data_IF_477725883460
#
_entry.id   IF_477725883460
#
_cell.length_a   1.000
_cell.length_b   1.000
_cell.length_c   1.000
_cell.angle_alpha   90.00
_cell.angle_beta   90.00
_cell.angle_gamma   90.00
#
_symmetry.space_group_name_H-M   'P 1'
#
loop_
_entity.id
_entity.type
_entity.pdbx_description
1 polymer ?
#
# COMPACT_ATOMS: atom_id res chain seq x y z
N UNK A 1 51.88 -61.05 -15.71
CA UNK A 1 50.91 -60.35 -16.40
C UNK A 1 49.50 -60.01 -15.56
N UNK A 2 49.49 -60.60 -14.21
CA UNK A 2 48.23 -60.40 -13.89
C UNK A 2 47.99 -59.32 -12.37
N UNK A 3 49.50 -58.45 -12.26
CA UNK A 3 49.21 -57.09 -11.83
C UNK A 3 49.37 -55.96 -12.20
N UNK A 4 49.36 -55.88 -13.77
CA UNK A 4 49.30 -54.93 -14.37
C UNK A 4 48.07 -54.45 -14.75
N UNK A 5 46.83 -55.29 -15.06
CA UNK A 5 45.28 -55.18 -15.15
C UNK A 5 44.73 -54.33 -13.55
N UNK A 6 45.46 -55.30 -12.40
CA UNK A 6 44.63 -54.94 -11.03
C UNK A 6 45.11 -53.44 -10.72
N UNK A 7 46.77 -52.98 -11.06
CA UNK A 7 47.40 -51.77 -10.91
C UNK A 7 46.19 -50.88 -11.74
N UNK A 8 46.36 -50.95 -13.31
CA UNK A 8 45.43 -49.47 -12.95
C UNK A 8 44.10 -49.82 -13.42
N UNK A 9 43.23 -50.77 -13.07
CA UNK A 9 41.76 -50.72 -12.05
C UNK A 9 41.49 -50.41 -10.84
N UNK A 10 42.66 -50.16 -10.27
CA UNK A 10 42.54 -49.59 -8.64
C UNK A 10 43.04 -48.18 -9.28
N UNK A 11 44.22 -47.71 -10.20
CA UNK A 11 44.42 -46.54 -9.83
C UNK A 11 43.19 -45.57 -11.21
N UNK A 12 42.46 -46.24 -11.83
CA UNK A 12 41.07 -45.74 -12.21
C UNK A 12 40.28 -45.53 -11.62
N UNK A 13 39.84 -46.82 -10.40
CA UNK A 13 39.00 -46.37 -9.51
C UNK A 13 39.48 -45.68 -8.29
N UNK A 14 40.50 -45.28 -8.48
CA UNK A 14 41.18 -43.87 -7.17
C UNK A 14 41.06 -42.97 -7.65
N UNK A 15 40.89 -42.38 -9.41
CA UNK A 15 40.61 -41.05 -10.08
C UNK A 15 39.26 -41.08 -10.14
N UNK A 16 38.32 -42.10 -10.87
CA UNK A 16 37.03 -41.84 -10.69
C UNK A 16 36.70 -41.54 -9.18
N UNK A 17 36.70 -42.23 -7.95
CA UNK A 17 36.47 -41.99 -6.66
C UNK A 17 36.88 -40.29 -6.25
N UNK A 18 38.29 -40.05 -6.81
CA UNK A 18 38.37 -38.24 -6.86
C UNK A 18 37.69 -37.35 -6.98
N UNK A 19 37.46 -37.68 -8.95
CA UNK A 19 36.25 -36.82 -9.36
C UNK A 19 35.07 -36.54 -8.61
N UNK A 20 34.57 -37.93 -8.66
CA UNK A 20 33.12 -38.42 -7.85
C UNK A 20 33.05 -37.49 -6.57
N UNK A 21 33.57 -37.54 -5.64
CA UNK A 21 34.24 -37.02 -4.21
C UNK A 21 34.75 -35.07 -4.38
N UNK A 22 35.07 -34.98 -5.20
CA UNK A 22 35.23 -33.23 -5.34
C UNK A 22 33.48 -33.14 -6.30
N UNK A 23 32.81 -33.67 -7.32
CA UNK A 23 31.39 -33.44 -7.50
C UNK A 23 30.52 -33.10 -5.94
N UNK A 24 30.53 -34.26 -5.48
CA UNK A 24 29.96 -34.65 -4.58
C UNK A 24 29.93 -33.53 -3.46
N UNK A 25 31.08 -32.98 -2.70
CA UNK A 25 31.65 -31.92 -2.11
C UNK A 25 31.28 -30.29 -2.89
N UNK A 26 31.11 -29.89 -3.82
CA UNK A 26 30.73 -29.34 -4.90
C UNK A 26 29.24 -28.98 -4.76
N UNK A 27 28.78 -29.75 -5.04
CA UNK A 27 27.04 -29.73 -4.73
C UNK A 27 26.75 -29.55 -3.79
N UNK A 28 27.01 -29.93 -2.69
CA UNK A 28 26.89 -30.20 -1.34
C UNK A 28 27.27 -28.73 -0.51
N UNK A 29 28.19 -27.97 -1.25
CA UNK A 29 28.25 -26.65 -0.81
C UNK A 29 27.19 -25.57 -1.30
N UNK A 30 26.78 -25.97 -2.61
CA UNK A 30 26.80 -25.28 -3.32
C UNK A 30 25.02 -25.47 -3.30
N UNK A 31 24.68 -26.27 -2.44
CA UNK A 31 23.04 -26.42 -1.77
C UNK A 31 23.22 -25.67 -0.24
N UNK A 32 23.93 -25.65 0.10
CA UNK A 32 24.42 -25.10 1.41
C UNK A 32 24.21 -23.87 1.06
N UNK A 33 25.19 -22.94 0.24
CA UNK A 33 24.52 -21.75 -0.24
C UNK A 33 23.61 -20.98 -0.35
N UNK A 34 23.41 -22.46 -1.26
CA UNK A 34 21.72 -21.22 -1.50
C UNK A 34 20.35 -21.80 -0.59
N UNK A 35 20.82 -22.43 0.37
CA UNK A 35 19.96 -22.77 1.31
C UNK A 35 20.41 -21.41 2.45
N UNK A 36 21.55 -20.62 2.39
CA UNK A 36 21.64 -19.76 3.38
C UNK A 36 21.17 -18.22 2.81
N UNK A 37 21.08 -18.53 1.01
CA UNK A 37 20.79 -17.43 0.46
C UNK A 37 19.35 -17.15 0.53
N UNK A 38 18.47 -18.37 0.55
CA UNK A 38 16.73 -18.31 0.85
C UNK A 38 16.81 -18.29 2.30
N UNK A 39 17.48 -18.24 3.03
CA UNK A 39 17.59 -17.90 4.68
C UNK A 39 17.48 -16.37 4.88
N UNK A 40 18.56 -15.78 4.17
CA UNK A 40 18.79 -14.33 3.79
C UNK A 40 17.30 -13.66 3.50
N UNK A 41 17.35 -14.52 2.24
CA UNK A 41 16.15 -13.46 1.41
C UNK A 41 14.78 -13.49 2.08
N UNK A 42 14.38 -14.67 3.17
CA UNK A 42 13.52 -14.79 4.64
C UNK A 42 13.47 -13.69 5.66
N UNK A 43 14.80 -13.53 6.16
CA UNK A 43 15.02 -12.79 6.96
C UNK A 43 14.87 -11.48 6.69
N UNK A 44 15.35 -10.83 5.26
CA UNK A 44 14.92 -9.66 4.55
C UNK A 44 13.15 -9.43 4.39
N UNK A 45 12.89 -10.13 3.79
CA UNK A 45 11.63 -10.03 3.49
C UNK A 45 10.36 -10.17 4.79
N UNK A 46 11.11 -10.53 5.92
CA UNK A 46 9.98 -10.39 7.26
C UNK A 46 10.33 -8.81 8.11
N UNK A 47 11.56 -8.58 8.27
CA UNK A 47 11.79 -7.49 8.64
C UNK A 47 11.20 -6.58 7.65
N UNK A 48 11.20 -6.50 6.18
CA UNK A 48 10.46 -5.47 5.38
C UNK A 48 8.95 -5.46 5.88
N UNK A 49 8.49 -6.26 5.74
CA UNK A 49 7.15 -6.95 6.02
C UNK A 49 6.41 -6.46 7.62
N UNK A 50 7.60 -6.55 8.49
CA UNK A 50 6.86 -5.81 9.57
C UNK A 50 6.90 -3.96 9.78
N UNK A 51 7.83 -3.21 9.10
CA UNK A 51 7.79 -2.01 8.62
C UNK A 51 6.55 -1.54 7.81
N UNK A 52 6.14 -2.24 6.87
CA UNK A 52 4.80 -2.15 6.18
C UNK A 52 3.88 -2.61 6.77
N UNK A 53 3.36 -3.43 7.84
CA UNK A 53 2.26 -3.55 8.78
C UNK A 53 2.26 -2.46 9.64
N UNK A 54 3.72 -1.85 10.32
CA UNK A 54 4.03 -0.83 11.32
C UNK A 54 2.73 0.65 10.66
N UNK A 55 3.53 0.81 9.64
CA UNK A 55 3.01 1.98 8.44
C UNK A 55 1.42 1.74 8.35
N UNK A 56 0.84 0.34 7.70
CA UNK A 56 -0.56 0.22 7.46
C UNK A 56 -1.23 0.40 8.60
N UNK A 57 -0.77 -0.10 9.87
CA UNK A 57 -1.77 0.12 10.85
C UNK A 57 -1.89 1.78 11.18
N UNK A 58 -0.61 2.47 11.50
CA UNK A 58 -1.09 3.82 11.34
C UNK A 58 -2.10 4.75 10.84
N UNK A 59 -1.76 3.89 9.07
CA UNK A 59 -3.02 4.83 7.87
C UNK A 59 -4.11 3.87 8.56
N UNK A 60 -4.52 3.16 9.05
CA UNK A 60 -6.01 2.56 9.04
C UNK A 60 -6.69 3.13 10.44
N UNK A 61 -5.42 3.72 11.36
CA UNK A 61 -6.06 4.52 12.49
C UNK A 61 -6.43 5.80 11.82
N UNK A 62 -5.69 6.55 11.24
CA UNK A 62 -5.95 8.00 10.24
C UNK A 62 -7.63 7.87 9.68
N UNK A 63 -7.61 6.56 8.38
CA UNK A 63 -8.65 5.87 7.83
C UNK A 63 -10.10 6.03 8.91
N UNK A 64 -10.16 5.57 10.29
CA UNK A 64 -11.47 5.07 10.93
C UNK A 64 -11.72 6.26 11.50
N UNK A 65 -11.04 7.33 11.98
CA UNK A 65 -11.12 8.59 12.08
C UNK A 65 -11.87 9.73 10.67
N UNK A 66 -11.36 9.56 9.76
CA UNK A 66 -11.46 9.70 8.67
C UNK A 66 -13.03 9.19 8.03
N UNK A 67 -13.17 7.65 8.33
CA UNK A 67 -14.85 7.13 7.80
C UNK A 67 -15.56 7.66 8.74
N UNK A 68 -15.45 8.14 10.06
CA UNK A 68 -16.10 8.87 10.76
C UNK A 68 -16.18 10.03 10.88
N UNK A 69 -15.28 10.84 10.52
CA UNK A 69 -15.78 12.15 9.98
C UNK A 69 -17.04 12.35 8.67
N UNK A 70 -16.44 11.68 7.99
CA UNK A 70 -17.21 11.44 6.70
C UNK A 70 -18.86 11.25 7.20
N UNK A 71 -18.59 10.24 8.37
CA UNK A 71 -20.04 9.66 8.21
C UNK A 71 -21.06 10.82 9.61
N UNK A 72 -20.11 11.27 10.33
CA UNK A 72 -20.84 12.47 10.56
C UNK A 72 -21.97 13.27 9.73
N UNK A 73 -20.60 13.76 8.87
CA UNK A 73 -20.81 14.80 7.97
C UNK A 73 -22.35 14.83 7.15
N UNK A 74 -22.28 13.40 6.50
CA UNK A 74 -23.70 12.69 6.26
C UNK A 74 -24.38 12.30 7.11
N UNK A 75 -24.83 12.03 7.71
CA UNK A 75 -25.98 11.60 8.94
C UNK A 75 -26.19 13.22 9.50
N UNK A 76 -25.24 14.14 9.33
CA UNK A 76 -26.14 15.58 9.80
C UNK A 76 -26.03 16.48 9.06
N UNK A 77 -25.73 16.17 7.43
CA UNK A 77 -26.11 16.90 6.07
C UNK A 77 -26.74 18.20 6.34
N UNK A 78 -28.60 18.28 6.75
CA UNK A 78 -28.98 19.14 6.67
C UNK A 78 -29.20 20.19 7.95
N UNK A 79 -28.70 19.47 9.22
CA UNK A 79 -28.89 20.69 10.02
C UNK A 79 -27.03 20.83 10.26
N UNK A 80 -25.70 20.36 9.55
CA UNK A 80 -24.98 20.55 9.85
C UNK A 80 -24.31 22.31 9.94
N UNK A 81 -23.44 22.88 10.64
CA UNK A 81 -23.19 23.63 10.81
C UNK A 81 -21.44 23.72 11.40
N UNK A 82 -20.65 24.68 10.24
CA UNK A 82 -19.14 24.70 10.59
C UNK A 82 -18.87 25.25 12.14
N UNK A 83 -19.82 25.96 12.47
CA UNK A 83 -19.43 26.85 14.13
C UNK A 83 -19.31 25.67 15.18
N UNK A 84 -20.37 24.25 14.90
CA UNK A 84 -20.02 23.70 15.93
C UNK A 84 -18.96 22.56 15.70
N UNK A 85 -18.77 22.50 15.11
CA UNK A 85 -17.24 22.04 14.98
C UNK A 85 -15.90 22.11 15.82
N UNK A 86 -15.20 21.10 16.26
CA UNK A 86 -14.30 21.79 17.43
C UNK A 86 -13.01 21.65 16.99
N UNK A 87 -12.59 21.28 15.92
CA UNK A 87 -11.64 21.29 14.83
C UNK A 87 -12.05 21.74 13.77
N UNK A 88 -12.22 22.79 13.01
CA UNK A 88 -13.26 23.00 11.39
C UNK A 88 -11.85 22.35 10.42
N UNK A 89 -10.82 22.74 10.73
CA UNK A 89 -9.62 22.82 10.07
C UNK A 89 -9.12 21.30 9.76
N UNK A 90 -9.13 20.77 11.06
CA UNK A 90 -8.65 18.87 10.71
C UNK A 90 -10.30 17.81 10.28
N UNK A 91 -11.17 18.86 10.53
CA UNK A 91 -12.20 17.98 10.00
C UNK A 91 -12.34 18.33 8.26
N UNK A 92 -12.39 19.14 7.69
CA UNK A 92 -11.79 19.80 6.64
C UNK A 92 -10.74 18.97 5.97
N UNK A 93 -9.75 18.99 6.75
CA UNK A 93 -8.88 18.12 6.22
C UNK A 93 -8.58 16.44 6.05
N UNK A 94 -9.95 16.05 6.60
CA UNK A 94 -10.36 14.13 6.80
C UNK A 94 -11.31 14.31 5.30
N UNK A 95 -12.47 15.51 5.58
CA UNK A 95 -12.97 15.31 4.31
C UNK A 95 -12.72 16.02 2.73
N UNK A 96 -11.99 16.85 2.65
CA UNK A 96 -11.08 17.43 1.65
C UNK A 96 -10.86 16.48 1.01
N UNK A 97 -9.45 16.29 1.88
CA UNK A 97 -7.62 15.67 1.33
C UNK A 97 -7.54 14.90 1.07
N UNK A 98 -6.96 14.16 -0.29
CA UNK A 98 -6.28 13.11 -0.43
C UNK A 98 -5.07 12.70 -0.43
N UNK A 99 -3.99 14.04 -0.90
CA UNK A 99 -2.73 13.86 -0.69
C UNK A 99 -2.13 13.09 0.61
N UNK A 100 -2.62 13.59 1.38
CA UNK A 100 -1.96 12.92 3.18
C UNK A 100 -2.83 11.65 3.25
N UNK A 101 -3.36 11.54 3.00
CA UNK A 101 -4.33 10.32 3.55
C UNK A 101 -3.50 9.13 2.29
N UNK A 102 -3.12 9.05 0.80
CA UNK A 102 -1.95 8.30 -0.07
C UNK A 102 -1.36 7.12 0.85
N UNK A 103 -2.01 6.09 0.13
CA UNK A 103 -1.28 4.55 0.91
C UNK A 103 -0.04 5.04 -0.28
N UNK A 104 0.70 4.96 0.69
CA UNK A 104 2.19 4.69 -0.02
C UNK A 104 3.20 3.99 0.66
N UNK A 105 3.28 2.68 0.79
CA UNK A 105 3.81 1.95 1.91
C UNK A 105 5.51 1.77 1.06
N UNK A 106 6.51 1.58 2.00
CA UNK A 106 7.73 1.46 0.67
C UNK A 106 7.92 0.08 0.09
N UNK A 107 8.03 -0.48 -0.76
CA UNK A 107 8.14 -1.50 -1.55
C UNK A 107 10.08 -1.91 -2.24
N UNK A 108 11.04 -0.43 -1.62
CA UNK A 108 11.92 -0.82 -2.19
C UNK A 108 12.99 -2.18 -2.39
N UNK A 109 12.43 -2.77 -1.30
CA UNK A 109 13.27 -4.13 -1.22
C UNK A 109 13.00 -4.94 -1.60
N UNK A 110 11.13 -5.14 -2.09
CA UNK A 110 10.64 -6.38 -2.88
C UNK A 110 10.90 -6.18 -4.24
N UNK A 111 11.22 -4.36 -4.64
CA UNK A 111 11.81 -4.43 -6.52
C UNK A 111 13.03 -4.85 -6.59
N UNK A 112 13.85 -4.69 -5.61
CA UNK A 112 15.11 -5.06 -5.49
C UNK A 112 15.45 -6.34 -5.81
N UNK A 113 14.61 -7.25 -4.86
CA UNK A 113 14.75 -9.06 -4.16
C UNK A 113 13.88 -9.32 -5.77
N UNK A 114 13.18 -8.64 -6.51
CA UNK A 114 12.84 -9.45 -8.09
C UNK A 114 13.56 -8.66 -9.06
N UNK A 115 14.08 -7.32 -8.70
CA UNK A 115 15.24 -7.47 -9.88
C UNK A 115 16.33 -7.96 -10.40
N UNK A 116 16.80 -8.97 -9.37
CA UNK A 116 18.00 -9.33 -8.95
C UNK A 116 17.66 -11.02 -9.38
N UNK A 117 16.67 -11.35 -9.15
CA UNK A 117 15.57 -12.93 -9.48
C UNK A 117 16.05 -13.50 -7.60
N UNK A 118 16.39 -12.94 -6.76
CA UNK A 118 16.41 -13.83 -4.99
C UNK A 118 14.76 -13.76 -4.97
N UNK A 119 14.14 -13.19 -5.43
CA UNK A 119 12.66 -13.36 -5.23
C UNK A 119 12.01 -14.56 -5.77
N UNK A 120 12.58 -15.30 -6.89
CA UNK A 120 12.40 -16.71 -7.15
C UNK A 120 12.95 -17.88 -6.03
N UNK A 121 13.51 -17.70 -5.19
CA UNK A 121 14.23 -18.44 -3.83
C UNK A 121 12.58 -18.27 -2.74
N UNK A 122 11.60 -17.71 -2.91
CA UNK A 122 10.29 -17.52 -1.63
C UNK A 122 9.29 -18.63 -2.22
N UNK A 123 8.81 -19.30 -1.29
CA UNK A 123 7.81 -20.41 -2.00
C UNK A 123 6.99 -19.80 -2.90
N UNK A 124 6.07 -20.46 -4.23
CA UNK A 124 5.10 -19.99 -5.30
C UNK A 124 4.24 -19.66 -4.36
N UNK A 125 3.49 -19.88 -3.99
CA UNK A 125 2.00 -19.02 -2.88
C UNK A 125 2.67 -18.29 -2.32
N UNK A 126 3.47 -18.36 -1.88
CA UNK A 126 3.40 -16.99 -0.71
C UNK A 126 4.29 -15.43 -2.32
N UNK A 127 4.42 -16.41 -3.11
CA UNK A 127 5.14 -14.49 -4.57
C UNK A 127 3.71 -14.62 -5.35
N UNK A 128 2.51 -15.55 -4.87
CA UNK A 128 1.26 -15.28 -5.91
C UNK A 128 0.75 -14.64 -4.89
N UNK A 129 0.64 -14.60 -3.75
CA UNK A 129 -0.25 -13.71 -2.25
C UNK A 129 0.75 -12.49 -2.73
N UNK A 130 1.94 -12.01 -3.09
CA UNK A 130 2.51 -10.70 -3.14
C UNK A 130 2.36 -10.26 -4.37
N UNK A 131 2.00 -11.24 -5.53
CA UNK A 131 1.33 -10.93 -6.99
C UNK A 131 0.03 -9.72 -6.69
N UNK A 132 -1.08 -10.63 -5.68
CA UNK A 132 -2.26 -9.99 -5.44
C UNK A 132 -2.04 -8.48 -4.73
N UNK A 133 -1.06 -8.62 -3.84
CA UNK A 133 -1.38 -7.75 -2.98
C UNK A 133 0.00 -6.10 -3.82
N UNK A 134 0.41 -6.40 -4.57
CA UNK A 134 1.03 -5.65 -5.56
C UNK A 134 -0.17 -4.94 -6.44
N UNK A 135 -1.15 -6.00 -6.97
CA UNK A 135 -2.19 -5.66 -7.89
C UNK A 135 -3.06 -4.49 -7.32
N UNK A 136 -3.44 -5.05 -5.89
CA UNK A 136 -4.39 -4.12 -4.43
C UNK A 136 -3.60 -2.67 -5.07
N UNK A 137 -2.92 -2.89 -4.34
CA UNK A 137 -1.91 -1.51 -4.21
C UNK A 137 -2.04 -0.65 -5.54
N UNK A 138 -1.87 -1.14 -6.77
CA UNK A 138 -2.22 -0.96 -8.15
C UNK A 138 -4.28 -0.20 -8.02
N UNK A 139 -4.35 -0.90 -7.78
CA UNK A 139 -6.49 -0.76 -7.79
C UNK A 139 -6.34 1.05 -6.44
N UNK A 140 -5.91 0.82 -5.23
CA UNK A 140 -5.62 1.37 -4.32
C UNK A 140 -5.26 3.01 -5.08
N UNK A 141 -4.01 3.18 -5.33
CA UNK A 141 -3.54 4.06 -6.14
C UNK A 141 -4.72 4.90 -7.40
N UNK A 142 -5.52 3.83 -8.16
CA UNK A 142 -5.74 4.30 -8.71
C UNK A 142 -7.14 5.01 -8.57
N UNK A 143 -7.71 4.32 -7.18
CA UNK A 143 -8.73 5.00 -6.99
C UNK A 143 -8.74 6.30 -5.84
N UNK A 144 -6.91 6.43 -5.67
CA UNK A 144 -6.89 8.02 -5.36
C UNK A 144 -6.44 8.95 -6.36
N UNK A 145 -6.53 8.29 -7.42
CA UNK A 145 -6.61 9.47 -8.81
C UNK A 145 -7.82 9.83 -8.84
N UNK A 146 -8.69 8.75 -8.40
CA UNK A 146 -10.26 9.02 -8.91
C UNK A 146 -10.94 9.96 -7.93
N UNK A 147 -10.31 9.92 -7.19
CA UNK A 147 -10.55 10.84 -5.35
C UNK A 147 -10.27 12.11 -5.76
N UNK A 148 -9.26 12.50 -6.13
CA UNK A 148 -8.53 13.58 -6.58
C UNK A 148 -9.25 13.94 -7.68
N UNK A 149 -9.56 13.42 -8.63
CA UNK A 149 -9.92 14.21 -9.96
C UNK A 149 -11.39 14.46 -9.69
N UNK A 150 -12.08 13.49 -8.20
CA UNK A 150 -13.76 13.85 -8.10
C UNK A 150 -13.65 15.31 -7.12
N UNK A 151 -12.72 15.27 -6.54
CA UNK A 151 -12.53 16.57 -5.71
C UNK A 151 -12.75 18.06 -6.59
N UNK A 152 -11.53 17.91 -7.56
CA UNK A 152 -10.95 18.74 -8.52
C UNK A 152 -12.70 19.07 -9.01
N UNK A 153 -13.68 18.15 -9.57
CA UNK A 153 -15.03 18.19 -10.44
C UNK A 153 -15.98 19.05 -9.40
N UNK A 154 -15.71 18.61 -7.82
CA UNK A 154 -16.56 19.33 -7.02
C UNK A 154 -15.90 21.03 -6.65
N UNK A 155 -15.16 21.25 -6.84
CA UNK A 155 -14.38 22.44 -6.71
C UNK A 155 -14.85 23.00 -8.10
N UNK A 156 -14.55 22.59 -9.35
CA UNK A 156 -14.63 23.37 -10.63
C UNK A 156 -16.18 23.80 -10.58
N UNK A 157 -16.71 22.74 -10.11
CA UNK A 157 -18.64 23.28 -9.95
C UNK A 157 -18.76 24.11 -9.33
N UNK A 158 -18.73 23.96 -7.62
CA UNK A 158 -18.89 25.38 -6.58
C UNK A 158 -18.42 26.51 -7.56
N UNK A 159 -16.75 26.75 -8.18
CA UNK A 159 -16.53 28.32 -8.65
C UNK A 159 -17.46 28.35 -9.82
N UNK A 160 -18.09 27.11 -10.38
CA UNK A 160 -18.83 27.79 -11.34
C UNK A 160 -20.35 28.19 -11.33
N UNK A 161 -20.44 27.83 -10.08
CA UNK A 161 -22.59 27.71 -9.30
C UNK A 161 -22.29 28.58 -8.01
N UNK A 162 -21.26 28.61 -7.88
CA UNK A 162 -21.63 29.03 -6.23
C UNK A 162 -20.28 29.90 -6.39
N UNK A 163 -20.06 30.67 -7.15
CA UNK A 163 -18.96 31.94 -7.29
C UNK A 163 -19.15 32.89 -6.05
N UNK A 164 -20.52 33.33 -5.79
CA UNK A 164 -20.27 34.39 -4.64
C UNK A 164 -19.95 33.51 -3.21
N UNK A 165 -20.59 32.76 -3.49
CA UNK A 165 -19.99 32.34 -1.93
C UNK A 165 -18.69 31.84 -1.57
N UNK A 166 -17.90 31.21 -2.63
CA UNK A 166 -16.16 31.41 -2.82
C UNK A 166 -15.90 32.16 -2.74
N UNK A 167 -16.11 33.33 -3.22
CA UNK A 167 -15.25 34.83 -3.12
C UNK A 167 -15.46 35.08 -2.00
N UNK A 168 -16.63 35.39 -1.08
CA UNK A 168 -16.87 35.43 0.66
C UNK A 168 -15.72 34.65 1.18
N UNK A 169 -16.15 33.42 1.32
CA UNK A 169 -15.42 32.30 2.11
C UNK A 169 -14.26 31.45 1.36
N UNK A 170 -13.14 32.34 0.69
CA UNK A 170 -12.41 31.55 0.01
C UNK A 170 -11.16 30.59 1.11
N UNK A 171 -10.94 29.39 0.27
CA UNK A 171 -9.88 28.30 1.28
C UNK A 171 -8.68 27.61 0.40
N UNK A 172 -8.41 27.90 -0.34
CA UNK A 172 -7.13 27.64 -1.91
C UNK A 172 -6.36 29.12 -1.49
N UNK A 173 -6.27 30.11 -1.72
CA UNK A 173 -5.53 31.25 -1.98
C UNK A 173 -6.15 32.81 -1.41
N UNK A 174 -5.41 33.51 -1.11
CA UNK A 174 -5.72 34.78 -0.89
C UNK A 174 -5.53 35.49 0.17
N UNK A 175 -5.33 36.52 0.44
CA UNK A 175 -5.64 37.76 1.85
C UNK A 175 -7.28 37.09 2.70
N UNK A 176 -7.18 36.96 3.74
CA UNK A 176 -8.10 36.22 4.47
C UNK A 176 -8.59 34.46 4.55
N UNK A 177 -7.56 33.59 3.16
CA UNK A 177 -8.55 32.53 3.40
C UNK A 177 -8.02 31.59 4.30
N UNK A 178 -9.51 30.33 4.19
CA UNK A 178 -9.06 29.86 5.69
C UNK A 178 -9.06 28.18 5.03
N UNK A 179 -8.46 27.45 5.39
CA UNK A 179 -8.61 26.24 4.77
C UNK A 179 -10.51 25.38 5.14
N UNK A 180 -10.85 25.70 6.60
CA UNK A 180 -11.87 25.60 6.79
C UNK A 180 -12.85 26.17 6.19
N UNK A 181 -12.71 27.46 5.41
CA UNK A 181 -14.12 28.03 5.13
C UNK A 181 -14.82 27.06 3.87
N UNK A 182 -14.11 25.77 3.50
CA UNK A 182 -14.92 24.78 2.61
C UNK A 182 -16.02 24.14 3.59
N UNK A 183 -16.05 24.10 5.05
CA UNK A 183 -17.43 23.37 5.63
C UNK A 183 -18.16 24.75 5.80
N UNK A 184 -18.21 25.60 5.34
CA UNK A 184 -18.65 27.08 5.58
C UNK A 184 -19.66 26.63 3.93
N UNK A 185 -19.19 27.19 2.72
CA UNK A 185 -19.08 26.62 1.61
C UNK A 185 -20.13 25.22 1.45
N UNK A 186 -19.99 24.08 2.52
CA UNK A 186 -20.63 23.18 2.25
C UNK A 186 -21.74 23.34 2.64
N UNK A 187 -21.75 23.97 4.01
CA UNK A 187 -23.13 24.44 4.86
C UNK A 187 -24.30 25.36 3.70
N UNK A 188 -23.38 26.88 3.32
CA UNK A 188 -23.92 27.74 2.35
C UNK A 188 -24.86 27.03 1.09
N UNK A 189 -23.79 25.81 1.12
CA UNK A 189 -24.56 25.07 -0.74
C UNK A 189 -25.67 23.78 -0.09
N UNK A 190 -25.55 23.32 1.09
CA UNK A 190 -26.43 21.89 1.18
C UNK A 190 -27.72 21.51 0.34
N UNK A 191 -27.84 22.65 -0.33
CA UNK A 191 -29.56 22.66 -0.74
C UNK A 191 -29.38 21.92 -2.14
N UNK A 192 -28.30 21.98 -2.98
CA UNK A 192 -27.77 21.85 -3.98
C UNK A 192 -27.56 20.13 -3.99
N UNK A 193 -28.44 19.40 -4.77
CA UNK A 193 -28.10 17.91 -4.97
C UNK A 193 -26.62 17.98 -6.00
N UNK A 194 -26.40 18.46 -6.55
CA UNK A 194 -24.71 18.22 -7.87
C UNK A 194 -23.74 18.65 -6.38
N UNK A 195 -23.87 19.38 -5.27
CA UNK A 195 -22.61 19.48 -4.41
C UNK A 195 -22.65 18.47 -3.56
N UNK A 196 -24.21 18.05 -3.27
CA UNK A 196 -24.18 16.59 -2.22
C UNK A 196 -23.77 15.40 -3.33
N UNK A 197 -24.27 15.28 -4.33
CA UNK A 197 -23.32 14.43 -5.09
C UNK A 197 -22.30 14.30 -5.85
N UNK A 198 -21.78 15.15 -6.04
CA UNK A 198 -19.91 15.20 -5.96
C UNK A 198 -19.37 15.03 -4.83
N UNK A 199 -19.37 15.73 -4.00
CA UNK A 199 -19.27 15.36 -2.55
C UNK A 199 -18.77 13.70 -2.29
N UNK A 200 -20.03 13.21 -2.42
CA UNK A 200 -20.58 11.76 -2.08
C UNK A 200 -20.02 11.08 -3.05
N UNK A 201 -19.29 11.27 -4.26
CA UNK A 201 -18.53 10.55 -5.17
C UNK A 201 -16.88 10.58 -4.63
N UNK A 202 -17.01 11.74 -4.31
CA UNK A 202 -15.30 12.04 -3.31
C UNK A 202 -15.35 11.01 -1.86
N UNK A 203 -16.49 11.31 -1.30
CA UNK A 203 -16.28 10.57 0.24
C UNK A 203 -16.54 9.03 0.17
N UNK A 204 -17.35 8.37 -1.22
CA UNK A 204 -17.29 7.42 -1.17
C UNK A 204 -15.91 6.75 -1.80
N UNK A 205 -15.51 7.06 -2.38
CA UNK A 205 -14.42 6.65 -3.14
C UNK A 205 -12.68 6.67 -1.94
N UNK A 206 -12.57 7.89 -1.30
CA UNK A 206 -11.90 7.61 0.20
C UNK A 206 -12.56 6.53 1.28
N UNK A 207 -13.50 6.39 1.36
CA UNK A 207 -14.11 5.00 2.25
C UNK A 207 -13.55 4.21 1.69
N UNK A 208 -13.55 3.60 -0.02
CA UNK A 208 -13.24 2.86 -1.19
C UNK A 208 -12.17 2.10 -0.62
N UNK A 209 -10.88 3.29 -0.76
CA UNK A 209 -9.90 3.63 -0.61
C UNK A 209 -9.04 2.47 0.89
N UNK A 210 -9.95 3.05 2.23
CA UNK A 210 -9.54 2.76 2.91
C UNK A 210 -10.07 1.35 3.34
N UNK A 211 -11.22 0.94 2.65
CA UNK A 211 -11.30 -0.41 2.86
C UNK A 211 -10.34 -1.34 1.98
N UNK A 212 -9.99 -0.94 1.12
CA UNK A 212 -8.56 -1.93 0.45
C UNK A 212 -7.38 -2.04 1.41
N UNK A 213 -7.41 -0.84 1.81
CA UNK A 213 -6.00 -1.30 2.50
C UNK A 213 -5.91 -1.85 3.92
N UNK A 214 -7.30 -2.03 4.35
CA UNK A 214 -7.42 -3.06 5.45
C UNK A 214 -7.62 -4.38 4.84
N UNK A 215 -7.96 -4.60 3.48
CA UNK A 215 -7.50 -6.15 3.08
C UNK A 215 -6.19 -6.48 2.57
N UNK A 216 -5.64 -4.94 2.19
CA UNK A 216 -3.99 -4.80 1.88
C UNK A 216 -3.00 -5.49 2.83
N UNK A 217 -3.58 -5.16 4.65
CA UNK A 217 -2.80 -5.69 5.53
C UNK A 217 -3.52 -6.43 6.00
N UNK A 218 -4.79 -7.61 5.57
CA UNK A 218 -5.22 -9.15 5.85
C UNK A 218 -4.03 -9.74 5.01
N UNK A 219 -4.27 -9.42 3.46
CA UNK A 219 -3.06 -10.66 2.52
C UNK A 219 -1.94 -9.95 2.79
N UNK A 220 -1.08 -9.17 3.54
CA UNK A 220 0.19 -8.64 4.26
C UNK A 220 0.97 -9.61 5.23
N UNK A 221 -0.18 -9.53 6.33
CA UNK A 221 -0.64 -10.36 7.32
C UNK A 221 -0.46 -11.87 7.10
N UNK A 222 -1.67 -12.32 6.14
CA UNK A 222 -1.30 -13.63 5.63
C UNK A 222 -0.15 -14.17 5.42
N UNK A 223 0.54 -13.10 4.68
CA UNK A 223 2.64 -13.46 4.06
C UNK A 223 3.44 -13.84 5.10
N UNK A 224 3.20 -12.91 6.03
CA UNK A 224 3.96 -12.94 7.20
C UNK A 224 3.61 -14.58 7.65
N UNK A 225 2.81 -14.89 8.54
CA UNK A 225 2.45 -16.13 9.07
C UNK A 225 2.84 -17.26 8.05
N UNK A 226 2.86 -17.23 7.04
CA UNK A 226 3.14 -18.44 5.84
C UNK A 226 4.88 -18.00 5.93
N UNK A 227 5.52 -16.86 5.95
CA UNK A 227 6.83 -16.49 6.14
C UNK A 227 7.34 -17.46 7.42
N UNK A 228 7.68 -18.43 7.33
CA UNK A 228 8.09 -19.32 8.46
C UNK A 228 9.23 -20.22 8.05
N UNK A 229 10.70 -20.29 8.79
CA UNK A 229 11.34 -21.64 8.95
C UNK A 229 10.93 -22.67 9.21
#
# INVERSE_FOLDING_TARGET
MKNILARGGIEFLAVLLGISGSLWIDNNKKLADLENERVNVYQILNDEIDAIIDYTTERIQYYNKQDSTIDFLYNNWENFSSELIDDPFDFTYDIFTTGTYMYSPNLSTFDALKSDGRFNLIDIDIRKKFGELFMLLEYINKIENNENQSREDLIVYLSKNHSEIQYQYPYHAGINSKFENFLVILENTRDDKTVWGLLGRKCGLTKSRNRRVRLFMEILTSIKENLSY
#
